data_IF_178441475267
#
_entry.id   IF_178441475267
#
_cell.length_a   1.000
_cell.length_b   1.000
_cell.length_c   1.000
_cell.angle_alpha   90.00
_cell.angle_beta   90.00
_cell.angle_gamma   90.00
#
_symmetry.space_group_name_H-M   'P 1'
#
loop_
_entity.id
_entity.type
_entity.pdbx_description
1 polymer ?
#
# COMPACT_ATOMS: atom_id res chain seq x y z
N UNK A 1 2.61 2.91 -11.27
CA UNK A 1 2.27 3.15 -9.89
C UNK A 1 3.63 2.97 -9.11
N UNK A 2 3.79 3.97 -8.18
CA UNK A 2 4.83 3.78 -7.50
C UNK A 2 4.86 2.84 -6.31
N UNK A 3 5.67 2.55 -6.32
CA UNK A 3 5.81 1.20 -4.54
C UNK A 3 7.35 1.71 -4.11
N UNK A 4 6.87 1.30 -2.56
CA UNK A 4 8.05 0.84 -1.60
C UNK A 4 8.02 0.16 -0.86
N UNK A 5 8.95 -0.70 -0.51
CA UNK A 5 9.05 -1.79 0.15
C UNK A 5 9.22 -0.97 1.88
N UNK A 6 8.38 -1.78 2.71
CA UNK A 6 8.01 -1.18 4.50
C UNK A 6 8.35 -2.64 4.93
N UNK A 7 8.29 -2.28 6.11
CA UNK A 7 8.76 -2.85 7.48
C UNK A 7 7.39 -2.38 7.85
N UNK A 8 6.11 -3.65 8.08
CA UNK A 8 5.10 -3.11 9.20
C UNK A 8 4.91 -4.25 10.48
N UNK A 9 5.11 -3.48 11.35
CA UNK A 9 4.35 -4.20 12.72
C UNK A 9 3.02 -3.87 12.91
N UNK A 10 2.55 -5.61 13.34
CA UNK A 10 1.15 -5.65 13.60
C UNK A 10 0.54 -5.39 14.47
N UNK A 11 1.06 -5.51 15.40
CA UNK A 11 0.72 -4.60 17.09
C UNK A 11 0.86 -3.88 17.13
N UNK A 12 1.51 -2.38 17.14
CA UNK A 12 1.80 -1.19 16.79
C UNK A 12 1.27 -0.32 15.63
N UNK A 13 0.72 -1.27 14.73
CA UNK A 13 0.55 -0.87 13.28
C UNK A 13 1.42 0.48 13.28
N UNK A 14 3.19 0.23 13.00
CA UNK A 14 4.06 0.67 12.86
C UNK A 14 4.13 0.55 11.51
N UNK A 15 4.26 1.38 10.33
CA UNK A 15 5.06 1.66 9.46
C UNK A 15 6.47 2.59 9.23
N UNK A 16 7.44 1.47 8.56
CA UNK A 16 8.70 2.20 8.78
C UNK A 16 9.20 2.03 7.10
N UNK A 17 10.11 2.87 6.31
CA UNK A 17 10.17 2.75 4.94
C UNK A 17 11.71 2.53 5.32
N UNK A 18 12.20 1.53 4.79
CA UNK A 18 14.12 1.76 4.95
C UNK A 18 14.42 2.76 3.96
N UNK A 19 15.36 3.00 4.50
CA UNK A 19 16.05 4.77 3.68
C UNK A 19 16.55 3.61 2.39
N UNK A 20 17.19 2.62 2.42
CA UNK A 20 17.58 1.80 1.17
C UNK A 20 16.88 1.54 0.07
N UNK A 21 15.62 1.83 0.22
CA UNK A 21 14.01 0.70 -0.31
C UNK A 21 14.05 1.44 -1.58
N UNK A 22 14.16 1.58 -2.58
CA UNK A 22 13.93 1.80 -3.82
C UNK A 22 12.48 1.47 -4.10
N UNK A 23 12.03 2.96 -4.32
CA UNK A 23 11.05 2.77 -5.36
C UNK A 23 10.85 1.81 -6.50
N UNK A 24 9.85 1.03 -6.69
CA UNK A 24 10.03 0.05 -7.58
C UNK A 24 8.44 0.50 -8.53
N UNK A 25 7.99 -0.11 -9.39
CA UNK A 25 6.74 0.08 -10.29
C UNK A 25 5.33 -0.84 -9.59
N UNK A 26 4.89 -0.09 -9.28
CA UNK A 26 3.83 -1.40 -8.35
C UNK A 26 3.11 -2.64 -9.49
N UNK A 27 2.96 -2.22 -10.48
CA UNK A 27 2.36 -3.71 -11.31
C UNK A 27 3.45 -4.63 -11.37
N UNK A 28 4.20 -4.34 -11.81
CA UNK A 28 5.54 -5.35 -11.72
C UNK A 28 6.41 -6.01 -10.31
N UNK A 29 5.78 -5.23 -9.29
CA UNK A 29 5.72 -5.76 -7.59
C UNK A 29 4.63 -7.02 -7.88
N UNK A 30 3.35 -6.76 -8.25
CA UNK A 30 2.00 -7.51 -8.46
C UNK A 30 2.45 -8.74 -9.16
N UNK A 31 3.02 -8.80 -10.01
CA UNK A 31 3.20 -9.65 -10.88
C UNK A 31 4.28 -10.80 -10.45
N UNK A 32 5.32 -10.02 -9.70
CA UNK A 32 6.20 -10.80 -9.19
C UNK A 32 5.59 -11.75 -8.10
N UNK A 33 4.68 -11.27 -7.34
CA UNK A 33 3.73 -11.99 -6.15
C UNK A 33 2.95 -12.61 -7.02
N UNK A 34 2.35 -13.34 -8.07
CA UNK A 34 1.35 -13.52 -8.62
C UNK A 34 0.05 -13.23 -8.66
N UNK A 35 -0.19 -11.69 -8.44
CA UNK A 35 -1.13 -11.08 -7.96
C UNK A 35 -1.32 -11.23 -6.67
N UNK A 36 -0.98 -12.19 -5.65
CA UNK A 36 -1.46 -12.50 -4.02
C UNK A 36 -1.07 -11.25 -3.31
N UNK A 37 -2.14 -10.16 -3.86
CA UNK A 37 -1.77 -8.61 -3.17
C UNK A 37 -2.71 -8.14 -2.35
N UNK A 38 -2.49 -8.20 -1.25
CA UNK A 38 -3.75 -7.92 -0.37
C UNK A 38 -3.53 -5.97 0.54
N UNK A 39 -4.08 -5.17 0.15
CA UNK A 39 -4.68 -3.97 0.83
C UNK A 39 -5.04 -4.30 2.49
N UNK A 40 -4.15 -3.32 2.71
CA UNK A 40 -4.26 -3.40 4.38
C UNK A 40 -4.45 -2.23 4.98
N UNK A 41 -4.22 -0.77 4.81
CA UNK A 41 -4.59 -0.12 5.40
C UNK A 41 -4.68 1.29 4.44
N UNK A 42 -5.64 2.48 4.58
CA UNK A 42 -5.04 3.74 3.83
C UNK A 42 -3.74 4.45 4.82
N UNK A 43 -2.93 5.22 4.23
CA UNK A 43 -1.63 5.93 4.93
C UNK A 43 -1.57 6.70 4.03
N UNK A 44 -1.15 7.88 5.22
CA UNK A 44 -0.68 9.13 4.56
C UNK A 44 0.49 9.45 4.96
N UNK A 45 2.03 9.40 4.44
CA UNK A 45 2.99 8.96 4.40
C UNK A 45 3.65 9.24 2.97
N UNK A 46 4.64 10.50 3.13
CA UNK A 46 5.76 11.05 1.91
C UNK A 46 4.99 10.30 0.72
N UNK A 47 3.86 11.01 0.34
CA UNK A 47 2.66 10.76 -0.90
C UNK A 47 2.20 9.29 -1.39
N UNK A 48 2.52 8.47 -0.64
CA UNK A 48 1.87 6.88 -0.69
C UNK A 48 0.61 7.34 0.50
N UNK A 49 -0.23 6.14 -0.28
CA UNK A 49 -1.38 6.62 0.20
C UNK A 49 -2.12 5.23 0.79
N UNK A 50 -1.58 4.00 0.67
CA UNK A 50 -2.00 2.75 0.26
C UNK A 50 -0.66 2.05 1.59
N UNK A 51 -1.06 0.39 2.65
CA UNK A 51 -0.64 -0.37 2.45
C UNK A 51 -0.95 -1.61 2.42
N UNK A 52 0.08 -2.34 1.18
CA UNK A 52 -0.47 -3.85 0.76
C UNK A 52 0.53 -4.65 1.22
N UNK A 53 0.11 -5.73 1.48
CA UNK A 53 0.70 -7.14 2.17
C UNK A 53 0.89 -7.54 0.67
N UNK A 54 1.89 -8.62 0.40
CA UNK A 54 2.18 -9.44 -0.87
C UNK A 54 2.94 -10.78 -0.53
N UNK A 55 2.06 -11.48 -0.76
CA UNK A 55 2.43 -13.15 -0.42
C UNK A 55 3.17 -13.57 -1.41
N UNK A 56 4.75 -14.18 -1.09
CA UNK A 56 5.14 -15.06 -1.70
C UNK A 56 4.99 -16.47 -1.44
N UNK A 57 5.60 -17.63 -2.55
CA UNK A 57 5.41 -18.71 -2.82
C UNK A 57 5.44 -19.41 -1.31
N UNK A 58 5.76 -18.94 -0.49
CA UNK A 58 6.12 -19.39 1.11
C UNK A 58 4.90 -19.02 2.01
N UNK A 59 4.31 -17.85 1.25
CA UNK A 59 3.33 -17.46 2.15
C UNK A 59 3.41 -16.31 3.07
N UNK A 60 4.78 -16.30 2.71
CA UNK A 60 5.16 -14.94 3.69
C UNK A 60 4.95 -13.75 3.04
N UNK A 61 5.01 -12.97 4.03
CA UNK A 61 4.15 -11.63 3.80
C UNK A 61 5.19 -10.58 3.36
N UNK A 62 5.50 -9.48 2.34
CA UNK A 62 5.94 -8.72 2.17
C UNK A 62 5.14 -7.40 1.95
N UNK A 63 5.52 -6.36 2.73
CA UNK A 63 4.56 -5.07 3.08
C UNK A 63 5.25 -3.81 2.01
N UNK A 64 4.22 -3.32 1.16
CA UNK A 64 4.58 -2.30 -0.18
C UNK A 64 3.86 -0.93 0.14
N UNK A 65 4.43 0.29 0.55
CA UNK A 65 3.51 1.52 0.35
C UNK A 65 3.90 1.64 -0.88
N UNK A 66 2.37 1.76 -1.64
CA UNK A 66 1.71 2.17 -2.77
C UNK A 66 1.15 3.38 -3.27
N UNK A 67 1.73 4.39 -4.11
CA UNK A 67 1.19 6.19 -4.44
C UNK A 67 0.33 5.30 -5.10
N UNK A 68 -1.20 5.51 -4.77
CA UNK A 68 -2.48 5.36 -5.36
C UNK A 68 -2.40 6.69 -6.24
N UNK A 69 -2.65 6.98 -7.64
CA UNK A 69 -2.38 8.05 -8.61
C UNK A 69 -3.27 9.00 -7.71
N UNK A 70 -3.06 10.23 -7.52
CA UNK A 70 -4.14 11.10 -6.96
C UNK A 70 -5.49 10.92 -7.51
N UNK A 71 -5.65 11.12 -8.67
CA UNK A 71 -7.05 10.82 -9.00
C UNK A 71 -7.98 9.70 -8.26
N UNK A 72 -7.27 8.35 -8.15
CA UNK A 72 -7.95 7.23 -7.48
C UNK A 72 -7.81 7.23 -6.03
N UNK A 73 -7.08 7.90 -5.39
CA UNK A 73 -7.00 8.15 -3.92
C UNK A 73 -7.84 9.66 -3.98
N UNK A 74 -8.36 10.50 -4.45
CA UNK A 74 -9.51 11.03 -4.07
C UNK A 74 -10.55 10.74 -4.66
N UNK A 75 -10.90 9.83 -5.28
CA UNK A 75 -11.94 8.70 -5.68
C UNK A 75 -12.28 8.06 -4.34
N UNK A 76 -11.46 7.45 -3.95
CA UNK A 76 -11.29 6.52 -3.05
C UNK A 76 -11.98 7.54 -1.45
N UNK A 77 -11.22 8.24 -1.22
CA UNK A 77 -11.91 9.33 -0.38
C UNK A 77 -13.11 9.62 -0.09
N UNK A 78 -13.54 10.36 -1.21
CA UNK A 78 -14.56 10.69 -1.49
C UNK A 78 -16.20 9.72 -1.32
N UNK A 79 -15.79 8.39 -2.14
CA UNK A 79 -16.56 7.04 -1.42
C UNK A 79 -16.65 7.04 -0.38
N UNK A 80 -15.50 7.25 0.37
CA UNK A 80 -15.10 6.94 2.07
C UNK A 80 -16.21 7.47 2.71
N UNK A 81 -15.94 8.73 2.52
CA UNK A 81 -16.62 9.71 3.22
C UNK A 81 -18.16 9.82 2.95
N UNK A 82 -18.92 9.36 1.78
CA UNK A 82 -19.80 9.34 1.24
C UNK A 82 -20.18 8.00 2.39
N UNK A 83 -19.56 6.81 2.57
CA UNK A 83 -20.61 6.15 3.24
C UNK A 83 -20.42 6.04 4.41
N UNK A 84 -19.49 6.91 5.24
CA UNK A 84 -19.47 6.98 6.38
C UNK A 84 -20.44 8.24 6.47
N UNK A 85 -21.41 8.65 5.68
CA UNK A 85 -22.35 9.87 5.71
C UNK A 85 -22.14 10.56 6.22
N UNK A 86 -20.71 11.65 5.67
CA UNK A 86 -20.09 12.76 6.08
C UNK A 86 -20.26 13.42 4.93
N UNK A 87 -21.12 14.48 4.57
CA UNK A 87 -20.98 15.18 3.62
C UNK A 87 -20.11 16.64 3.79
#
# INVERSE_FOLDING_TARGET
MDAIRADYDKETEAISVDRQSRVEDWLAVCERYNDDVHRLCDVDQDDYTALYACYDEDNKPFYYLVKETKDLARLKRKIFLQKLGMD
#
